data_IF_654697404901
#
_entry.id   IF_654697404901
#
_cell.length_a   1.000
_cell.length_b   1.000
_cell.length_c   1.000
_cell.angle_alpha   90.00
_cell.angle_beta   90.00
_cell.angle_gamma   90.00
#
_symmetry.space_group_name_H-M   'P 1'
#
loop_
_entity.id
_entity.type
_entity.pdbx_description
1 polymer ?
#
# COMPACT_ATOMS: atom_id res chain seq x y z
N UNK A 1 21.65 50.97 41.94
CA UNK A 1 20.10 51.10 40.95
C UNK A 1 20.09 51.01 40.17
N UNK A 2 19.07 49.59 40.35
CA UNK A 2 18.63 48.61 39.33
C UNK A 2 17.54 48.91 38.34
N UNK A 3 17.23 48.94 37.54
CA UNK A 3 15.98 49.65 36.47
C UNK A 3 15.48 48.21 36.22
N UNK A 4 14.28 48.05 36.60
CA UNK A 4 13.15 47.05 36.29
C UNK A 4 12.60 46.84 34.74
N UNK A 5 13.66 45.64 34.18
CA UNK A 5 13.07 44.78 33.44
C UNK A 5 11.43 44.26 32.90
N UNK A 6 10.77 45.07 32.20
CA UNK A 6 9.42 44.60 31.95
C UNK A 6 9.16 43.16 31.21
N UNK A 7 9.28 42.35 31.52
CA UNK A 7 8.97 41.03 30.93
C UNK A 7 7.62 40.83 29.91
N UNK A 8 7.31 41.67 29.15
CA UNK A 8 6.33 40.98 28.17
C UNK A 8 6.50 41.40 26.43
N UNK A 9 6.97 40.50 25.61
CA UNK A 9 7.56 41.04 24.06
C UNK A 9 6.81 41.00 23.06
N UNK A 10 5.06 41.05 23.98
CA UNK A 10 4.05 40.90 22.86
C UNK A 10 3.48 42.67 23.20
N UNK A 11 4.00 43.73 23.53
CA UNK A 11 3.34 45.21 23.47
C UNK A 11 3.65 46.00 22.67
N UNK A 12 2.27 46.30 21.36
CA UNK A 12 2.40 47.13 20.64
C UNK A 12 2.95 48.57 20.90
N UNK A 13 3.52 49.15 20.22
CA UNK A 13 4.34 50.54 20.14
C UNK A 13 3.32 51.78 20.08
N UNK A 14 2.34 51.78 20.41
CA UNK A 14 1.18 52.85 20.17
C UNK A 14 0.05 53.43 20.94
N UNK A 15 0.54 52.55 21.97
CA UNK A 15 -0.25 52.97 23.55
C UNK A 15 0.75 54.04 24.38
N UNK A 16 0.80 55.18 24.07
CA UNK A 16 0.76 56.39 25.29
C UNK A 16 -0.03 57.62 24.77
N UNK A 17 -0.68 57.74 25.56
CA UNK A 17 -1.38 58.92 25.34
C UNK A 17 -0.84 60.02 25.71
N UNK A 18 -1.26 61.04 25.48
CA UNK A 18 -1.25 62.70 26.15
C UNK A 18 -1.96 63.34 26.08
N UNK A 19 -2.55 63.95 27.19
CA UNK A 19 -3.97 64.87 27.11
C UNK A 19 -3.56 66.79 26.96
N UNK A 20 -4.23 67.41 26.84
CA UNK A 20 -4.26 69.20 26.98
C UNK A 20 -4.51 69.64 25.68
N UNK A 21 -5.17 70.52 25.52
CA UNK A 21 -5.79 71.70 25.77
C UNK A 21 -5.54 73.06 25.29
N UNK A 22 -6.07 73.74 25.18
CA UNK A 22 -6.39 75.11 24.79
C UNK A 22 -5.54 75.54 23.22
N UNK A 23 -6.01 76.51 22.13
CA UNK A 23 -6.24 78.13 22.68
C UNK A 23 -6.90 78.41 21.19
N UNK A 24 -8.12 79.30 21.66
CA UNK A 24 -8.60 80.31 21.15
C UNK A 24 -8.48 80.49 19.57
N UNK A 25 -9.12 81.48 18.83
CA UNK A 25 -10.12 82.77 19.12
C UNK A 25 -11.32 82.77 18.49
N UNK A 26 -12.31 83.82 18.81
CA UNK A 26 -13.29 83.95 18.19
C UNK A 26 -13.29 85.60 17.31
N UNK A 27 -13.33 85.38 16.36
CA UNK A 27 -13.58 86.65 15.69
C UNK A 27 -15.44 86.87 14.41
N UNK A 28 -15.97 88.04 14.78
CA UNK A 28 -16.79 87.79 14.19
C UNK A 28 -17.30 88.49 12.73
N UNK A 29 -18.59 87.86 11.96
CA UNK A 29 -19.21 88.23 10.71
C UNK A 29 -20.16 88.38 10.80
N UNK A 30 -21.10 90.16 10.32
CA UNK A 30 -22.18 90.69 10.23
C UNK A 30 -23.93 89.82 9.64
N UNK A 31 -24.44 89.99 10.86
CA UNK A 31 -25.92 89.97 9.92
C UNK A 31 -26.37 90.44 9.07
N UNK A 32 -27.04 89.92 8.08
CA UNK A 32 -28.21 90.38 7.36
C UNK A 32 -29.09 90.07 7.14
N UNK A 33 -30.77 90.69 7.77
CA UNK A 33 -31.74 90.32 7.64
C UNK A 33 -32.53 89.99 6.57
N UNK A 34 -33.01 89.04 6.37
CA UNK A 34 -34.65 89.52 5.82
C UNK A 34 -35.50 88.91 4.55
N UNK A 35 -36.64 88.11 4.79
CA UNK A 35 -37.93 87.86 3.93
C UNK A 35 -37.69 87.29 2.63
N UNK A 36 -38.48 86.19 2.26
CA UNK A 36 -39.78 86.46 1.96
C UNK A 36 -40.71 84.86 1.71
N UNK A 37 -41.69 84.42 2.18
CA UNK A 37 -42.53 83.48 1.82
C UNK A 37 -42.69 83.56 0.45
N UNK A 38 -43.13 82.60 0.06
CA UNK A 38 -43.65 82.22 -1.28
C UNK A 38 -43.83 80.13 -1.20
N UNK A 39 -45.24 79.98 -1.41
CA UNK A 39 -45.88 78.50 -0.97
C UNK A 39 -45.59 78.45 -2.62
N UNK A 40 -45.33 76.90 -3.30
CA UNK A 40 -46.03 76.12 -4.34
C UNK A 40 -45.07 75.29 -4.86
N UNK A 41 -45.53 74.02 -4.67
CA UNK A 41 -45.58 72.82 -5.80
C UNK A 41 -44.32 71.66 -5.47
N UNK A 42 -44.34 70.88 -6.48
CA UNK A 42 -44.93 69.67 -6.17
C UNK A 42 -44.71 68.17 -5.99
N UNK A 43 -44.87 66.78 -5.67
CA UNK A 43 -44.61 65.69 -5.62
C UNK A 43 -42.88 65.38 -5.24
N UNK A 44 -43.09 64.28 -4.13
CA UNK A 44 -41.89 63.40 -3.52
C UNK A 44 -41.88 62.30 -4.25
N UNK A 45 -40.48 62.00 -4.57
CA UNK A 45 -40.71 60.81 -6.11
C UNK A 45 -41.09 59.37 -5.15
N UNK A 46 -42.15 58.80 -6.57
CA UNK A 46 -42.20 57.10 -5.76
C UNK A 46 -41.32 56.73 -5.34
N UNK A 47 -40.91 55.90 -4.07
CA UNK A 47 -40.44 54.96 -3.41
C UNK A 47 -40.38 54.01 -4.34
N UNK A 48 -39.20 53.61 -5.38
CA UNK A 48 -39.37 52.45 -5.72
C UNK A 48 -38.69 51.69 -4.87
N UNK A 49 -39.31 50.92 -4.72
CA UNK A 49 -39.40 49.30 -4.01
C UNK A 49 -37.92 48.89 -4.71
N UNK A 50 -36.81 48.86 -4.60
CA UNK A 50 -35.63 48.12 -5.37
C UNK A 50 -35.21 46.84 -4.58
N UNK A 51 -36.14 45.68 -5.22
CA UNK A 51 -35.80 43.99 -4.74
C UNK A 51 -34.68 43.78 -5.38
N UNK A 52 -33.40 44.85 -5.15
CA UNK A 52 -32.52 44.81 -6.17
C UNK A 52 -31.04 44.16 -5.26
N UNK A 53 -30.93 44.04 -4.24
CA UNK A 53 -30.04 43.69 -3.07
C UNK A 53 -29.74 42.10 -2.89
N UNK A 54 -30.67 41.59 -2.38
CA UNK A 54 -31.04 40.05 -2.31
C UNK A 54 -30.62 39.19 -3.24
N UNK A 55 -31.44 39.10 -3.60
CA UNK A 55 -31.25 38.63 -5.51
C UNK A 55 -29.78 38.38 -5.92
N UNK A 56 -29.59 39.37 -6.51
CA UNK A 56 -28.29 39.81 -6.99
C UNK A 56 -27.10 39.29 -6.76
N UNK A 57 -26.76 40.18 -5.14
CA UNK A 57 -25.82 39.75 -3.82
C UNK A 57 -26.13 38.19 -3.71
N UNK A 58 -27.17 37.46 -3.14
CA UNK A 58 -27.18 36.42 -3.03
C UNK A 58 -26.91 35.61 -4.12
N UNK A 59 -27.29 35.38 -5.08
CA UNK A 59 -27.25 34.12 -6.33
C UNK A 59 -26.24 34.77 -6.94
N UNK A 60 -25.65 35.36 -7.06
CA UNK A 60 -23.89 36.66 -7.11
C UNK A 60 -22.93 35.77 -6.42
N UNK A 61 -22.98 35.60 -5.07
CA UNK A 61 -21.95 34.79 -4.12
C UNK A 61 -22.71 33.28 -4.42
N UNK A 62 -23.85 32.43 -4.40
CA UNK A 62 -23.87 31.15 -4.55
C UNK A 62 -23.32 30.87 -5.90
N UNK A 63 -23.13 31.61 -7.32
CA UNK A 63 -22.44 31.51 -8.30
C UNK A 63 -21.28 30.89 -8.27
N UNK A 64 -20.29 32.09 -7.35
CA UNK A 64 -19.08 32.28 -7.52
C UNK A 64 -18.65 31.19 -6.81
N UNK A 65 -19.59 31.03 -5.38
CA UNK A 65 -18.83 30.05 -4.36
C UNK A 65 -18.97 28.28 -5.14
N UNK A 66 -20.02 28.16 -5.85
CA UNK A 66 -20.28 26.90 -6.41
C UNK A 66 -18.60 26.78 -7.81
N UNK A 67 -18.89 27.58 -8.52
CA UNK A 67 -17.83 27.98 -9.31
C UNK A 67 -15.90 27.56 -8.74
N UNK A 68 -16.20 28.07 -7.36
CA UNK A 68 -15.16 28.04 -6.60
C UNK A 68 -14.78 26.67 -6.29
N UNK A 69 -15.72 25.77 -6.02
CA UNK A 69 -16.22 24.82 -5.35
C UNK A 69 -15.80 24.07 -6.64
N UNK A 70 -15.99 23.91 -7.91
CA UNK A 70 -15.27 23.01 -9.34
C UNK A 70 -14.32 23.40 -9.45
N UNK A 71 -13.49 24.67 -9.15
CA UNK A 71 -12.75 25.15 -10.03
C UNK A 71 -11.17 24.16 -8.63
N UNK A 72 -11.60 24.24 -7.51
CA UNK A 72 -10.96 24.11 -6.45
C UNK A 72 -11.08 21.81 -6.37
N UNK A 73 -12.22 21.73 -6.68
CA UNK A 73 -12.33 20.03 -7.50
C UNK A 73 -11.77 19.81 -8.17
N UNK A 74 -11.83 20.17 -9.16
CA UNK A 74 -11.24 20.27 -10.70
C UNK A 74 -9.65 20.45 -10.31
N UNK A 75 -8.88 21.41 -9.56
CA UNK A 75 -8.04 21.66 -9.48
C UNK A 75 -6.99 20.70 -9.06
N UNK A 76 -7.93 20.09 -7.77
CA UNK A 76 -7.48 18.87 -6.88
C UNK A 76 -7.45 17.39 -7.75
N UNK A 77 -8.57 17.33 -8.23
CA UNK A 77 -8.62 16.35 -9.62
C UNK A 77 -7.17 16.24 -10.56
N UNK A 78 -6.94 17.49 -10.93
CA UNK A 78 -5.84 17.55 -11.63
C UNK A 78 -4.30 17.56 -11.29
N UNK A 79 -4.35 17.87 -10.01
CA UNK A 79 -3.01 17.90 -8.89
C UNK A 79 -2.79 16.41 -8.84
N UNK A 80 -4.25 15.78 -7.93
CA UNK A 80 -3.61 14.08 -7.82
C UNK A 80 -3.60 13.05 -9.46
N UNK A 81 -3.88 13.44 -10.12
CA UNK A 81 -3.77 12.94 -11.75
C UNK A 81 -2.30 13.16 -12.10
N UNK A 82 -1.98 14.19 -12.18
CA UNK A 82 -0.43 14.91 -12.39
C UNK A 82 0.18 14.27 -11.65
N UNK A 83 0.09 13.93 -10.31
CA UNK A 83 1.18 13.51 -8.98
C UNK A 83 1.09 12.08 -9.33
N UNK A 84 -0.09 11.07 -9.96
CA UNK A 84 0.27 9.82 -10.47
C UNK A 84 0.58 9.23 -11.78
N UNK A 85 0.59 10.58 -12.62
CA UNK A 85 1.32 10.60 -14.00
C UNK A 85 2.70 10.60 -14.04
N UNK A 86 3.65 10.98 -12.79
CA UNK A 86 4.98 11.27 -12.43
C UNK A 86 5.38 9.74 -12.14
N UNK A 87 4.57 9.09 -11.30
CA UNK A 87 5.25 7.88 -10.65
C UNK A 87 4.78 6.87 -11.25
N UNK A 88 4.15 6.73 -12.29
CA UNK A 88 3.23 5.37 -12.92
C UNK A 88 3.66 5.60 -14.39
N UNK A 89 4.16 4.40 -14.97
CA UNK A 89 4.02 4.60 -16.63
C UNK A 89 2.96 3.97 -17.48
N UNK A 90 2.54 4.00 -18.87
CA UNK A 90 1.70 3.80 -19.21
C UNK A 90 2.06 2.15 -19.87
N UNK A 91 3.39 1.73 -19.50
CA UNK A 91 3.66 0.43 -19.69
C UNK A 91 4.14 -0.37 -18.43
N UNK A 92 3.34 -1.61 -18.26
CA UNK A 92 4.09 -2.25 -17.32
C UNK A 92 5.35 -2.80 -17.31
N UNK A 93 6.41 -2.86 -16.33
CA UNK A 93 7.66 -3.31 -16.25
C UNK A 93 7.70 -4.85 -16.69
N UNK A 94 8.73 -5.14 -17.07
CA UNK A 94 8.93 -6.78 -17.55
C UNK A 94 9.71 -7.69 -16.33
N UNK A 95 8.16 -8.08 -15.85
CA UNK A 95 8.56 -8.75 -14.32
C UNK A 95 8.77 -10.56 -14.72
N UNK A 96 10.06 -11.14 -14.34
CA UNK A 96 10.36 -12.25 -14.85
C UNK A 96 9.36 -13.53 -14.23
N UNK A 97 8.92 -14.22 -14.49
CA UNK A 97 8.03 -15.21 -13.66
C UNK A 97 9.32 -16.40 -13.42
N UNK A 98 9.47 -17.00 -12.64
CA UNK A 98 9.47 -18.28 -12.85
C UNK A 98 8.88 -19.46 -12.37
N UNK A 99 9.47 -20.32 -13.70
CA UNK A 99 8.54 -21.85 -13.66
C UNK A 99 9.36 -22.53 -13.13
N UNK A 100 9.34 -23.38 -11.76
CA UNK A 100 9.85 -24.64 -11.19
C UNK A 100 8.95 -25.81 -11.93
N UNK A 101 9.57 -26.95 -11.74
CA UNK A 101 9.45 -28.34 -12.04
C UNK A 101 7.70 -28.25 -10.77
N UNK A 102 7.18 -29.10 -11.26
CA UNK A 102 5.24 -29.03 -10.52
C UNK A 102 5.77 -29.94 -9.12
N UNK A 103 7.02 -31.30 -9.33
CA UNK A 103 7.44 -31.77 -8.55
C UNK A 103 8.57 -31.05 -7.25
N UNK A 104 9.16 -30.05 -7.70
CA UNK A 104 9.65 -29.10 -6.95
C UNK A 104 9.37 -28.06 -6.31
N UNK A 105 8.26 -27.70 -6.99
CA UNK A 105 7.42 -26.92 -5.91
C UNK A 105 6.51 -27.26 -4.64
N UNK A 106 5.95 -28.65 -5.07
CA UNK A 106 5.15 -29.70 -4.36
C UNK A 106 6.67 -29.92 -3.01
N UNK A 107 7.37 -30.17 -3.10
CA UNK A 107 8.68 -30.77 -2.70
C UNK A 107 8.90 -29.10 -1.50
N UNK A 108 9.13 -28.26 -1.79
CA UNK A 108 8.90 -26.77 -1.07
C UNK A 108 7.52 -26.38 -0.46
N UNK A 109 6.59 -26.52 -1.18
CA UNK A 109 5.48 -26.04 -0.43
C UNK A 109 5.35 -27.18 0.67
N UNK A 110 5.73 -28.70 0.47
CA UNK A 110 5.61 -29.44 1.66
C UNK A 110 6.63 -29.18 2.99
N UNK A 111 7.50 -28.41 2.71
CA UNK A 111 8.82 -27.86 3.30
C UNK A 111 8.53 -26.60 3.73
N UNK A 112 7.46 -26.01 3.36
CA UNK A 112 6.78 -24.67 4.01
C UNK A 112 6.07 -24.92 4.87
N UNK A 113 5.28 -25.76 4.62
CA UNK A 113 4.07 -26.22 5.42
C UNK A 113 4.28 -26.92 6.59
N UNK A 114 5.35 -27.64 6.32
CA UNK A 114 6.32 -28.40 7.76
C UNK A 114 6.81 -27.66 8.73
N UNK A 115 7.51 -26.28 7.76
CA UNK A 115 8.34 -25.40 9.06
C UNK A 115 6.97 -24.53 9.79
N UNK A 116 6.18 -24.03 8.82
CA UNK A 116 4.79 -23.32 9.48
C UNK A 116 3.95 -24.06 10.09
N UNK A 117 3.80 -25.23 10.19
CA UNK A 117 3.05 -26.15 11.19
C UNK A 117 3.82 -26.06 12.58
N UNK A 118 5.17 -25.80 12.55
CA UNK A 118 6.16 -25.68 13.79
C UNK A 118 6.05 -24.48 14.64
N UNK A 119 6.19 -23.20 13.69
CA UNK A 119 6.27 -21.75 13.71
C UNK A 119 4.31 -21.81 14.36
N UNK A 120 3.30 -22.64 14.11
CA UNK A 120 2.30 -22.01 14.62
C UNK A 120 2.17 -23.11 15.63
N UNK A 121 2.73 -23.95 16.58
CA UNK A 121 2.81 -24.68 17.08
C UNK A 121 1.72 -26.01 17.18
N UNK A 122 1.37 -26.21 15.61
CA UNK A 122 0.50 -27.34 15.75
C UNK A 122 1.57 -28.55 15.32
N UNK A 123 1.70 -28.95 16.75
CA UNK A 123 2.43 -30.51 17.19
C UNK A 123 1.23 -31.57 16.12
N UNK A 124 1.50 -31.97 14.73
CA UNK A 124 0.44 -32.88 13.76
C UNK A 124 1.06 -34.50 14.20
N UNK A 125 0.68 -35.19 15.26
CA UNK A 125 1.16 -36.15 14.78
C UNK A 125 0.54 -36.99 13.79
N UNK A 126 1.16 -37.46 13.13
CA UNK A 126 1.50 -38.38 12.11
C UNK A 126 0.37 -39.64 12.14
N UNK A 127 -0.64 -39.63 11.28
CA UNK A 127 -1.68 -41.09 11.43
C UNK A 127 -2.70 -40.59 12.04
N UNK A 128 -3.48 -40.38 10.91
CA UNK A 128 -4.79 -40.78 10.59
C UNK A 128 -5.20 -40.72 9.01
N UNK A 129 -5.13 -42.27 9.02
CA UNK A 129 -5.59 -43.04 7.59
C UNK A 129 -6.86 -42.61 7.81
N UNK A 130 -7.23 -41.76 6.96
CA UNK A 130 -8.50 -41.36 6.55
C UNK A 130 -9.19 -42.50 5.81
N UNK A 131 -9.79 -43.85 5.96
CA UNK A 131 -10.62 -44.41 5.73
C UNK A 131 -11.85 -44.25 5.44
N UNK A 132 -12.47 -43.85 3.91
CA UNK A 132 -13.98 -43.62 3.26
C UNK A 132 -14.66 -43.01 4.31
N UNK A 133 -14.89 -41.87 3.98
CA UNK A 133 -16.58 -41.50 4.60
C UNK A 133 -17.20 -41.62 2.76
N UNK A 134 -17.66 -42.74 2.87
CA UNK A 134 -19.02 -42.93 2.10
C UNK A 134 -19.67 -41.96 1.86
N UNK A 135 -20.63 -41.26 0.85
CA UNK A 135 -21.76 -40.85 0.28
C UNK A 135 -22.10 -41.08 -0.45
N UNK A 136 -23.88 -42.22 -0.10
CA UNK A 136 -24.30 -42.63 -0.54
C UNK A 136 -25.72 -42.20 0.32
N UNK A 137 -27.11 -42.19 -0.34
CA UNK A 137 -27.50 -42.00 -1.34
C UNK A 137 -28.70 -41.33 -1.32
N UNK A 138 -29.58 -40.51 -1.91
CA UNK A 138 -30.63 -40.52 -2.61
C UNK A 138 -31.49 -39.81 -3.09
N UNK A 139 -31.91 -39.25 -4.13
CA UNK A 139 -32.76 -40.34 -5.44
C UNK A 139 -33.70 -39.24 -5.90
N UNK A 140 -34.20 -39.72 -7.39
CA UNK A 140 -35.59 -39.90 -8.28
C UNK A 140 -35.02 -38.47 -9.13
N UNK A 141 -35.29 -38.66 -10.42
CA UNK A 141 -35.01 -40.09 -11.02
C UNK A 141 -36.21 -39.04 -12.02
N UNK A 142 -35.55 -39.75 -13.54
CA UNK A 142 -36.52 -39.88 -14.62
C UNK A 142 -35.97 -40.37 -16.06
N UNK A 143 -36.43 -41.48 -16.36
CA UNK A 143 -36.58 -41.80 -17.65
C UNK A 143 -35.37 -41.58 -19.02
N UNK A 144 -34.71 -43.19 -18.94
CA UNK A 144 -34.96 -44.17 -19.92
C UNK A 144 -34.46 -43.61 -22.11
N UNK A 145 -33.97 -44.65 -22.36
CA UNK A 145 -32.74 -45.19 -22.92
C UNK A 145 -32.79 -44.95 -24.50
N UNK A 146 -31.17 -44.68 -25.76
CA UNK A 146 -31.73 -45.78 -26.33
C UNK A 146 -29.85 -46.39 -26.73
N UNK A 147 -30.15 -47.62 -27.09
CA UNK A 147 -28.75 -49.06 -27.27
C UNK A 147 -28.19 -48.46 -29.01
N UNK A 148 -26.98 -48.80 -28.84
CA UNK A 148 -26.66 -49.37 -30.25
C UNK A 148 -24.91 -49.40 -29.86
N UNK A 149 -24.30 -50.23 -29.28
CA UNK A 149 -24.10 -51.19 -30.18
C UNK A 149 -22.34 -51.32 -31.21
N UNK A 150 -21.43 -51.96 -30.36
CA UNK A 150 -20.61 -53.14 -30.47
C UNK A 150 -19.55 -52.60 -31.52
N UNK A 151 -18.19 -52.91 -30.81
CA UNK A 151 -16.89 -53.39 -31.74
C UNK A 151 -15.90 -52.04 -31.94
N UNK A 152 -14.75 -52.46 -30.92
CA UNK A 152 -13.59 -53.28 -31.11
C UNK A 152 -12.58 -53.71 -32.33
N UNK A 153 -11.52 -53.49 -32.23
CA UNK A 153 -10.12 -53.86 -32.40
C UNK A 153 -9.04 -53.41 -32.38
N UNK A 154 -8.16 -53.23 -31.75
CA UNK A 154 -6.69 -53.01 -31.77
C UNK A 154 -6.22 -54.48 -32.43
N UNK A 155 -5.05 -55.03 -33.06
CA UNK A 155 -3.66 -54.36 -31.90
C UNK A 155 -2.43 -54.07 -32.54
N UNK A 156 -1.11 -53.79 -32.56
CA UNK A 156 0.28 -54.25 -32.48
C UNK A 156 0.70 -53.02 -33.23
N UNK A 157 2.53 -53.40 -32.64
CA UNK A 157 3.33 -53.96 -32.13
C UNK A 157 4.60 -53.55 -31.56
N UNK A 158 5.39 -54.05 -30.47
CA UNK A 158 6.92 -53.68 -30.00
C UNK A 158 7.71 -54.95 -30.92
N UNK A 159 8.65 -54.24 -30.46
CA UNK A 159 9.69 -55.08 -29.78
C UNK A 159 10.93 -54.11 -29.24
N UNK A 160 11.27 -54.29 -27.68
CA UNK A 160 11.54 -55.12 -27.25
C UNK A 160 13.34 -55.04 -27.60
N UNK A 161 14.31 -55.15 -27.42
CA UNK A 161 15.18 -55.41 -25.68
C UNK A 161 16.66 -54.82 -25.56
N UNK A 162 17.05 -54.24 -24.68
CA UNK A 162 18.57 -54.34 -23.58
C UNK A 162 19.84 -54.84 -23.48
N UNK A 163 20.87 -55.29 -22.68
CA UNK A 163 20.97 -54.66 -21.43
C UNK A 163 22.18 -53.67 -21.48
N UNK A 164 22.53 -52.94 -20.08
CA UNK A 164 23.36 -52.43 -20.20
C UNK A 164 23.12 -51.83 -18.45
N UNK A 165 23.54 -52.61 -17.35
CA UNK A 165 24.49 -52.68 -15.71
C UNK A 165 23.80 -51.46 -15.23
N UNK A 166 23.33 -51.71 -14.02
CA UNK A 166 22.97 -51.23 -12.46
C UNK A 166 24.49 -51.61 -12.00
N UNK A 167 24.85 -50.31 -11.43
CA UNK A 167 24.58 -50.49 -9.66
C UNK A 167 23.95 -49.52 -9.08
N UNK A 168 22.90 -49.97 -8.08
CA UNK A 168 22.70 -50.91 -7.40
C UNK A 168 23.33 -49.81 -5.93
N UNK A 169 22.59 -49.32 -5.17
CA UNK A 169 21.95 -49.19 -3.41
C UNK A 169 22.31 -47.92 -3.24
N UNK A 170 21.43 -47.04 -2.82
CA UNK A 170 21.06 -46.11 -1.62
C UNK A 170 19.92 -46.48 -1.06
N UNK A 171 19.69 -47.42 -0.05
CA UNK A 171 18.36 -47.17 0.22
C UNK A 171 17.95 -45.95 1.17
N UNK A 172 16.97 -45.38 0.43
CA UNK A 172 16.66 -44.08 1.22
C UNK A 172 15.77 -44.91 2.06
N UNK A 173 16.42 -45.45 3.54
CA UNK A 173 15.48 -45.28 3.77
C UNK A 173 15.00 -44.08 5.05
N UNK A 174 13.30 -44.00 5.18
CA UNK A 174 12.56 -42.99 5.52
C UNK A 174 13.48 -42.08 6.50
N UNK A 175 13.90 -40.99 6.14
CA UNK A 175 14.47 -40.03 6.95
C UNK A 175 13.26 -39.88 7.80
N UNK A 176 13.63 -39.64 8.99
CA UNK A 176 12.59 -39.25 10.26
C UNK A 176 13.27 -37.82 10.07
N UNK A 177 11.99 -37.21 9.92
CA UNK A 177 11.81 -36.08 9.75
C UNK A 177 12.26 -35.24 10.99
N UNK A 178 13.68 -34.74 10.92
CA UNK A 178 14.64 -34.23 12.13
C UNK A 178 13.37 -32.82 12.35
N UNK A 179 13.32 -32.66 13.02
CA UNK A 179 12.20 -31.31 13.28
C UNK A 179 13.21 -29.97 12.60
N UNK A 180 12.81 -29.77 11.64
CA UNK A 180 13.69 -28.27 10.96
C UNK A 180 13.22 -27.27 11.43
N UNK A 181 14.28 -26.76 11.97
CA UNK A 181 14.39 -25.64 13.30
C UNK A 181 15.17 -24.59 12.53
N UNK A 182 15.29 -24.72 11.05
CA UNK A 182 16.19 -23.69 10.48
C UNK A 182 15.35 -23.81 9.15
N UNK A 183 14.73 -22.80 8.37
CA UNK A 183 14.24 -22.99 7.11
C UNK A 183 15.07 -22.10 6.25
N UNK A 184 15.66 -22.25 5.15
CA UNK A 184 16.48 -21.48 4.09
C UNK A 184 15.46 -21.46 3.06
N UNK A 185 15.97 -20.14 2.71
CA UNK A 185 14.58 -19.95 0.95
C UNK A 185 15.51 -19.12 0.31
N UNK A 186 16.11 -19.66 -0.82
CA UNK A 186 16.60 -19.38 -2.30
C UNK A 186 15.55 -18.25 -2.87
N UNK A 187 16.32 -16.91 -3.50
CA UNK A 187 15.82 -16.28 -4.39
C UNK A 187 14.17 -17.03 -5.48
N UNK A 188 14.97 -17.63 -6.13
CA UNK A 188 14.40 -18.74 -6.97
C UNK A 188 13.55 -19.40 -6.31
N UNK A 189 13.43 -20.05 -5.07
CA UNK A 189 12.23 -21.07 -4.38
C UNK A 189 11.20 -19.57 -4.02
N UNK A 190 11.68 -18.62 -3.56
CA UNK A 190 10.68 -17.07 -3.18
C UNK A 190 9.85 -16.89 -4.26
N UNK A 191 10.71 -16.96 -5.87
CA UNK A 191 9.51 -16.27 -6.87
C UNK A 191 8.93 -17.27 -7.25
N UNK A 192 9.07 -18.52 -6.99
CA UNK A 192 8.37 -19.29 -7.33
C UNK A 192 6.99 -19.44 -6.87
N UNK A 193 7.23 -19.29 -5.24
CA UNK A 193 6.13 -19.18 -4.62
C UNK A 193 5.42 -17.66 -4.80
N UNK A 194 5.78 -16.37 -5.47
CA UNK A 194 5.41 -15.54 -5.45
C UNK A 194 4.41 -16.05 -7.10
N UNK A 195 4.86 -16.96 -7.95
CA UNK A 195 4.69 -16.68 -9.41
C UNK A 195 2.94 -18.10 -9.38
N UNK A 196 2.99 -18.81 -8.39
CA UNK A 196 1.79 -19.37 -7.59
C UNK A 196 0.33 -18.33 -7.61
N UNK A 197 1.28 -17.04 -6.85
CA UNK A 197 -0.39 -16.50 -6.49
C UNK A 197 -0.79 -15.36 -7.46
N UNK A 198 -1.91 -15.77 -8.09
CA UNK A 198 -2.09 -15.11 -9.51
C UNK A 198 -2.25 -13.32 -9.11
N UNK A 199 -1.82 -12.93 -7.87
CA UNK A 199 -1.81 -11.59 -7.74
C UNK A 199 -0.70 -10.80 -7.60
N UNK A 200 0.38 -11.65 -7.66
CA UNK A 200 1.42 -11.90 -7.93
C UNK A 200 2.88 -12.02 -8.70
N UNK A 201 1.92 -13.35 -9.40
CA UNK A 201 2.56 -14.10 -10.33
C UNK A 201 2.86 -12.68 -11.86
N UNK A 202 4.41 -12.00 -12.40
CA UNK A 202 4.84 -11.27 -13.29
C UNK A 202 3.99 -9.99 -12.79
N UNK A 203 4.39 -9.26 -11.22
CA UNK A 203 3.83 -8.45 -10.59
C UNK A 203 5.08 -7.80 -9.78
N UNK A 204 5.93 -9.38 -9.42
CA UNK A 204 6.09 -9.05 -8.08
C UNK A 204 7.53 -9.71 -8.78
N UNK A 205 8.73 -9.80 -8.20
CA UNK A 205 10.16 -10.35 -8.82
C UNK A 205 10.85 -9.40 -7.50
N UNK A 206 11.62 -10.67 -7.14
CA UNK A 206 12.58 -10.49 -5.51
C UNK A 206 14.09 -11.20 -6.27
N UNK A 207 15.15 -10.60 -5.71
CA UNK A 207 16.61 -11.15 -6.32
C UNK A 207 17.42 -10.85 -4.63
N UNK A 208 18.12 -11.82 -4.38
CA UNK A 208 19.07 -11.71 -3.25
C UNK A 208 20.21 -11.87 -3.61
N UNK A 209 21.47 -11.26 -3.60
CA UNK A 209 23.14 -10.74 -3.91
C UNK A 209 23.43 -9.44 -2.84
N UNK A 210 24.90 -10.38 -2.84
CA UNK A 210 25.48 -9.74 -1.57
C UNK A 210 25.04 -9.72 -0.08
N UNK A 211 23.97 -10.34 0.16
CA UNK A 211 23.58 -9.96 1.87
C UNK A 211 22.13 -9.15 2.07
N UNK A 212 21.67 -8.61 0.33
CA UNK A 212 20.53 -7.46 0.09
C UNK A 212 19.58 -8.19 -0.32
N UNK A 213 18.38 -7.70 -0.07
CA UNK A 213 17.43 -8.03 -1.08
C UNK A 213 16.65 -6.86 -1.83
N UNK A 214 16.51 -7.47 -3.07
CA UNK A 214 16.04 -6.34 -4.24
C UNK A 214 14.55 -6.83 -4.76
N UNK A 215 13.49 -5.92 -4.81
CA UNK A 215 12.43 -6.03 -4.85
C UNK A 215 11.84 -5.43 -6.07
N UNK A 216 11.17 -5.82 -7.09
CA UNK A 216 11.17 -5.51 -8.44
C UNK A 216 9.43 -5.75 -8.54
N UNK A 217 8.87 -4.58 -8.63
CA UNK A 217 7.38 -4.58 -9.18
C UNK A 217 6.52 -4.30 -10.08
N UNK A 218 5.61 -4.08 -10.82
CA UNK A 218 4.72 -4.03 -11.78
C UNK A 218 3.19 -4.07 -11.23
N UNK A 219 2.83 -2.71 -10.73
CA UNK A 219 1.02 -3.05 -10.24
C UNK A 219 0.31 -1.88 -10.76
N UNK A 220 -0.89 -2.70 -11.93
CA UNK A 220 -2.08 -1.90 -12.36
C UNK A 220 -2.74 -0.55 -11.30
N UNK A 221 -2.73 0.94 -11.46
CA UNK A 221 -3.11 1.30 -11.08
C UNK A 221 -4.19 1.85 -11.18
N UNK A 222 -5.25 1.15 -11.74
CA UNK A 222 -6.87 1.46 -12.42
C UNK A 222 -7.90 2.07 -11.09
N UNK A 223 -7.28 1.59 -9.63
CA UNK A 223 -8.21 1.70 -8.73
C UNK A 223 -7.79 3.24 -7.72
N UNK A 224 -6.51 3.92 -8.64
CA UNK A 224 -6.26 5.26 -8.64
C UNK A 224 -6.71 6.29 -9.43
N UNK A 225 -7.67 7.51 -8.63
CA UNK A 225 -8.13 8.22 -9.60
C UNK A 225 -6.96 8.88 -10.32
N UNK A 226 -7.26 8.99 -11.64
CA UNK A 226 -6.18 9.28 -12.40
C UNK A 226 -5.12 7.95 -13.17
N UNK A 227 -5.38 6.57 -12.47
CA UNK A 227 -4.26 5.78 -12.77
C UNK A 227 -4.42 4.67 -14.01
N UNK A 228 -5.89 4.99 -14.48
CA UNK A 228 -6.60 4.34 -15.49
C UNK A 228 -5.54 3.70 -16.48
N UNK A 229 -5.40 2.00 -16.93
CA UNK A 229 -4.16 1.91 -17.81
C UNK A 229 -2.88 2.31 -17.82
N UNK A 230 -2.73 2.70 -16.18
CA UNK A 230 -1.13 3.32 -15.49
C UNK A 230 -0.63 2.30 -14.77
N UNK A 231 0.45 1.86 -14.75
CA UNK A 231 1.17 1.24 -13.77
C UNK A 231 2.78 1.54 -13.02
N UNK A 232 2.18 1.77 -11.40
CA UNK A 232 3.45 1.72 -10.60
C UNK A 232 4.83 0.85 -11.15
N UNK A 233 5.57 0.96 -11.94
CA UNK A 233 6.96 -0.08 -11.78
C UNK A 233 7.79 0.49 -10.55
N UNK A 234 8.50 -0.09 -9.98
CA UNK A 234 9.33 0.70 -8.97
C UNK A 234 10.32 -0.83 -8.69
N UNK A 235 11.31 -0.36 -8.24
CA UNK A 235 12.71 -1.25 -7.60
C UNK A 235 13.28 -0.75 -6.31
N UNK A 236 13.19 -1.84 -5.33
CA UNK A 236 13.53 -1.59 -4.23
C UNK A 236 14.73 -2.20 -3.54
N UNK A 237 15.54 -1.64 -2.96
CA UNK A 237 16.65 -2.66 -1.83
C UNK A 237 16.70 -2.60 -0.62
N UNK A 238 16.40 -3.81 0.46
CA UNK A 238 16.43 -3.53 1.52
C UNK A 238 17.35 -4.18 2.44
N UNK A 239 17.71 -3.56 3.62
CA UNK A 239 18.36 -4.12 4.28
C UNK A 239 17.37 -5.24 5.78
N UNK A 240 17.41 -6.42 5.28
CA UNK A 240 16.87 -7.53 6.33
C UNK A 240 18.05 -8.25 7.66
N UNK A 241 17.19 -7.77 8.92
CA UNK A 241 18.07 -8.67 10.03
C UNK A 241 16.65 -8.49 10.87
N UNK A 242 17.09 -9.15 11.99
CA UNK A 242 16.50 -9.68 13.09
C UNK A 242 17.28 -9.46 14.27
N UNK A 243 16.87 -8.93 15.09
CA UNK A 243 18.01 -8.24 16.51
C UNK A 243 16.99 -8.50 17.68
N UNK A 244 17.23 -8.95 18.56
CA UNK A 244 16.28 -9.44 20.25
C UNK A 244 14.95 -10.16 19.32
N UNK A 245 14.85 -10.83 18.81
CA UNK A 245 13.49 -11.08 18.40
C UNK A 245 12.73 -9.78 17.60
N UNK A 246 12.75 -8.57 17.04
CA UNK A 246 12.88 -7.81 16.47
C UNK A 246 13.26 -7.64 14.52
N UNK A 247 12.74 -7.86 14.24
CA UNK A 247 12.43 -7.68 12.59
C UNK A 247 12.66 -6.80 12.25
N UNK A 248 14.05 -6.22 11.42
CA UNK A 248 14.36 -5.03 11.10
C UNK A 248 14.50 -4.97 9.42
N UNK A 249 13.97 -4.59 9.05
CA UNK A 249 13.94 -4.15 7.31
C UNK A 249 13.53 -2.79 7.28
N UNK A 250 14.78 -2.38 5.98
CA UNK A 250 15.22 -0.93 6.13
C UNK A 250 15.16 -0.47 4.53
N UNK A 251 14.74 0.38 4.07
CA UNK A 251 14.86 0.68 2.46
C UNK A 251 16.08 1.67 2.84
N UNK A 252 17.33 0.84 2.07
CA UNK A 252 18.46 1.36 1.54
C UNK A 252 18.75 1.69 -0.02
N UNK A 253 17.77 1.90 -0.92
CA UNK A 253 17.81 2.53 -2.41
C UNK A 253 16.50 2.21 -2.61
N UNK A 254 15.73 3.46 -3.89
CA UNK A 254 14.50 2.77 -4.34
C UNK A 254 14.73 3.69 -5.96
N UNK A 255 13.79 3.02 -6.46
CA UNK A 255 13.34 3.69 -8.05
C UNK A 255 12.16 4.14 -8.26
N UNK A 256 11.40 4.69 -8.91
CA UNK A 256 10.02 4.48 -9.62
C UNK A 256 10.70 5.02 -11.24
N UNK A 257 9.70 4.00 -11.96
CA UNK A 257 10.05 4.50 -13.49
C UNK A 257 11.85 4.45 -14.09
N UNK A 258 12.22 3.84 -13.43
CA UNK A 258 13.73 3.88 -13.34
C UNK A 258 14.46 4.71 -12.89
N UNK A 259 13.99 6.13 -12.29
CA UNK A 259 14.35 7.02 -11.83
C UNK A 259 14.22 6.49 -10.03
N UNK A 260 15.70 7.08 -9.91
CA UNK A 260 15.87 7.02 -7.99
C UNK A 260 15.51 8.17 -7.64
N UNK A 261 14.48 7.42 -6.33
CA UNK A 261 14.04 8.21 -5.51
C UNK A 261 14.85 9.14 -4.71
N UNK A 262 14.68 10.76 -4.32
CA UNK A 262 15.70 11.87 -4.01
C UNK A 262 15.68 11.28 -2.63
N UNK A 263 17.48 11.66 -2.34
CA UNK A 263 17.79 10.76 -1.29
C UNK A 263 17.23 11.40 0.16
N UNK A 264 16.96 13.14 0.14
CA UNK A 264 16.06 13.40 0.97
C UNK A 264 14.57 12.65 1.70
N UNK A 265 14.09 12.00 0.44
CA UNK A 265 13.03 10.92 0.75
C UNK A 265 13.18 9.99 1.62
N UNK A 266 14.25 8.86 0.82
CA UNK A 266 14.99 7.58 1.38
C UNK A 266 15.50 8.15 2.54
N UNK A 267 16.10 8.91 3.12
CA UNK A 267 16.49 9.38 4.52
C UNK A 267 15.38 9.25 5.11
N UNK A 268 14.20 9.98 4.56
CA UNK A 268 12.80 9.43 5.75
C UNK A 268 12.61 7.75 5.93
N UNK A 269 12.63 7.20 5.27
CA UNK A 269 12.03 6.14 4.84
C UNK A 269 13.35 5.12 5.76
N UNK A 270 14.30 5.20 5.27
CA UNK A 270 15.64 4.32 6.05
C UNK A 270 15.64 4.38 7.78
N UNK A 271 15.62 5.64 8.12
CA UNK A 271 15.40 5.95 9.99
C UNK A 271 13.78 4.83 10.55
N UNK A 272 13.32 4.42 9.52
CA UNK A 272 11.57 3.51 9.70
C UNK A 272 11.90 2.31 9.45
N UNK A 273 11.83 1.34 10.73
CA UNK A 273 11.76 0.05 10.25
C UNK A 273 10.49 0.03 9.46
N UNK A 274 10.12 -0.60 7.92
CA UNK A 274 9.27 -1.04 7.66
C UNK A 274 8.10 -2.63 7.80
N UNK A 275 8.95 -3.24 8.99
CA UNK A 275 8.58 -4.36 9.55
C UNK A 275 7.46 -3.75 10.60
N UNK A 276 7.48 -2.45 11.56
CA UNK A 276 7.13 -1.97 12.54
C UNK A 276 5.47 -2.44 12.54
N UNK A 277 4.91 -2.23 11.37
CA UNK A 277 3.75 -3.04 10.98
C UNK A 277 2.78 -4.73 11.62
N UNK A 278 3.71 -4.88 11.26
CA UNK A 278 3.55 -7.11 11.43
C UNK A 278 3.75 -6.81 12.96
N UNK A 279 4.71 -5.91 13.77
CA UNK A 279 4.54 -6.28 15.39
C UNK A 279 2.95 -5.80 15.88
N UNK A 280 2.22 -4.84 15.34
CA UNK A 280 0.69 -4.47 15.90
C UNK A 280 -0.24 -5.00 15.63
N UNK A 281 -0.09 -6.11 14.75
CA UNK A 281 -0.88 -7.31 14.30
C UNK A 281 -0.52 -8.64 15.46
N UNK A 282 -1.85 -8.42 16.74
CA UNK A 282 -1.34 -9.58 17.34
C UNK A 282 -0.95 -11.13 17.06
N UNK A 283 -1.71 -11.91 15.56
CA UNK A 283 -1.08 -12.87 15.20
C UNK A 283 -0.05 -13.30 14.57
N UNK A 284 0.42 -11.67 13.75
CA UNK A 284 2.13 -11.85 13.36
C UNK A 284 2.90 -11.18 13.91
N UNK A 285 2.88 -11.27 15.42
CA UNK A 285 3.28 -10.56 16.52
C UNK A 285 4.12 -11.33 17.06
N UNK A 286 3.11 -12.83 17.70
CA UNK A 286 2.73 -13.74 18.15
C UNK A 286 3.75 -15.11 17.38
N UNK A 287 3.57 -15.04 16.11
CA UNK A 287 4.80 -15.88 14.99
C UNK A 287 5.98 -15.21 15.03
N UNK A 288 6.71 -14.07 14.69
CA UNK A 288 7.68 -13.34 14.74
C UNK A 288 8.63 -13.72 15.91
N UNK A 289 7.69 -13.64 17.28
CA UNK A 289 8.55 -14.07 18.75
C UNK A 289 8.98 -15.29 18.52
N UNK A 290 8.56 -16.05 17.73
CA UNK A 290 9.21 -17.94 17.54
C UNK A 290 10.42 -17.98 17.07
N UNK A 291 10.68 -16.81 16.37
CA UNK A 291 12.12 -17.14 15.29
C UNK A 291 13.34 -16.55 16.06
N UNK A 292 13.96 -17.21 16.08
CA UNK A 292 15.41 -16.72 17.07
C UNK A 292 16.09 -16.08 15.95
N UNK A 293 16.28 -16.13 14.73
CA UNK A 293 16.49 -15.16 13.89
C UNK A 293 15.85 -15.14 12.47
N UNK A 294 16.10 -13.91 11.75
CA UNK A 294 16.08 -14.18 10.03
C UNK A 294 17.43 -13.17 9.77
N UNK A 295 17.82 -13.75 8.78
CA UNK A 295 18.95 -13.11 8.18
C UNK A 295 19.21 -13.43 6.47
N UNK A 296 20.28 -12.53 5.84
CA UNK A 296 20.22 -12.63 4.49
C UNK A 296 21.64 -13.47 4.50
N UNK A 297 21.69 -14.74 4.12
CA UNK A 297 22.93 -14.85 4.21
C UNK A 297 22.96 -15.38 2.43
N UNK A 298 24.32 -15.10 1.87
CA UNK A 298 24.84 -15.35 0.93
C UNK A 298 23.52 -14.86 -0.35
N UNK A 299 23.25 -16.00 -1.26
CA UNK A 299 21.58 -15.36 -2.24
C UNK A 299 20.40 -16.03 -1.45
N UNK A 300 20.27 -16.29 -0.15
CA UNK A 300 19.66 -17.22 0.58
C UNK A 300 18.81 -16.43 1.88
N UNK A 301 17.54 -16.09 2.08
CA UNK A 301 16.75 -15.95 3.64
C UNK A 301 16.92 -16.61 4.22
N UNK A 302 17.11 -17.21 5.30
CA UNK A 302 18.08 -18.04 6.46
C UNK A 302 16.95 -17.74 7.76
N UNK A 303 15.99 -18.72 7.87
CA UNK A 303 14.67 -18.80 8.81
C UNK A 303 15.07 -19.28 10.01
N UNK A 304 15.43 -18.89 11.66
CA UNK A 304 15.29 -19.90 12.37
C UNK A 304 14.93 -19.73 13.66
N UNK A 305 14.43 -20.92 14.88
CA UNK A 305 13.47 -21.17 15.09
C UNK A 305 13.57 -20.99 16.38
N UNK A 306 13.42 -20.20 17.68
CA UNK A 306 13.82 -20.19 19.01
C UNK A 306 13.12 -21.27 19.77
N UNK A 307 14.44 -22.12 19.89
CA UNK A 307 14.06 -23.38 21.25
C UNK A 307 13.25 -23.26 22.22
N UNK A 308 12.35 -24.00 22.34
CA UNK A 308 11.52 -23.54 23.72
C UNK A 308 12.17 -24.17 25.04
N UNK A 309 12.06 -22.90 25.85
CA UNK A 309 12.79 -22.76 27.72
C UNK A 309 11.98 -23.79 28.07
#
# INVERSE_FOLDING_TARGET
>A
MSQPTDPNPNRAPWTQGNPSSEFATAGPRPYEPGASNAPGGPGGPPRKSGLGCWFWGCLGTLVVTLLAMIGIGFGTYWFLTSQVAKYTDTQPAEIPVVEMEEKELEELQARIEAFTSQVKGETTPTDETETGSTVADESTGDDQPTDSEVAAEQPGEQPAAEPGTQPAGETAAPVAAEPMKELVLTAEEINALIATEEQLRGRVFVRIEEGRVFGEVSFPTDMVPGGGGRFFNADAEFDVSMQDGILEVRLTDASVKGERIPETVLEGFSQENLAKDAYKDRKNAEILRKFESIEVVDDSIVLKLKEPE
#
